data_IF_073946062913
#
_entry.id   IF_073946062913
#
_cell.length_a   1.000
_cell.length_b   1.000
_cell.length_c   1.000
_cell.angle_alpha   90.00
_cell.angle_beta   90.00
_cell.angle_gamma   90.00
#
_symmetry.space_group_name_H-M   'P 1'
#
loop_
_entity.id
_entity.type
_entity.pdbx_description
1 polymer ?
#
# COMPACT_ATOMS: atom_id res chain seq x y z
N UNK A 1 0.91 -38.11 16.93
CA UNK A 1 0.55 -37.92 15.71
C UNK A 1 -0.15 -36.52 15.00
N UNK A 2 0.41 -35.22 16.06
CA UNK A 2 -0.37 -33.83 15.31
C UNK A 2 0.58 -33.02 15.12
N UNK A 3 1.40 -33.04 14.51
CA UNK A 3 2.90 -32.00 14.14
C UNK A 3 2.36 -31.30 12.75
N UNK A 4 1.76 -32.43 12.05
CA UNK A 4 1.98 -31.94 10.54
C UNK A 4 0.31 -30.69 10.14
N UNK A 5 -0.57 -30.03 11.59
CA UNK A 5 -1.45 -29.16 11.17
C UNK A 5 -0.33 -28.11 11.42
N UNK A 6 -0.33 -28.07 12.30
CA UNK A 6 0.64 -26.60 13.04
C UNK A 6 2.02 -26.38 11.70
N UNK A 7 2.59 -26.70 11.12
CA UNK A 7 3.69 -26.70 10.50
C UNK A 7 2.93 -26.06 8.89
N UNK A 8 2.06 -26.41 8.36
CA UNK A 8 1.55 -25.25 7.48
C UNK A 8 1.05 -24.42 7.32
N UNK A 9 0.81 -24.08 8.81
CA UNK A 9 0.14 -22.70 9.24
C UNK A 9 1.27 -21.65 9.16
N UNK A 10 2.54 -22.09 9.85
CA UNK A 10 3.68 -21.20 9.99
C UNK A 10 3.97 -20.62 8.38
N UNK A 11 3.89 -20.75 7.77
CA UNK A 11 4.45 -20.01 6.25
C UNK A 11 3.33 -18.78 6.35
N UNK A 12 1.88 -19.30 6.84
CA UNK A 12 0.72 -17.66 6.52
C UNK A 12 0.91 -17.45 7.89
N UNK A 13 1.19 -17.81 8.50
CA UNK A 13 1.37 -16.91 9.74
C UNK A 13 2.65 -15.67 9.66
N UNK A 14 3.68 -16.04 9.30
CA UNK A 14 5.09 -15.89 9.21
C UNK A 14 4.70 -14.35 8.21
N UNK A 15 3.57 -14.47 6.86
CA UNK A 15 3.69 -13.50 6.31
C UNK A 15 2.46 -12.65 6.66
N UNK A 16 1.69 -13.13 6.99
CA UNK A 16 0.55 -12.34 7.66
C UNK A 16 1.36 -10.62 8.53
N UNK A 17 2.33 -12.08 10.23
CA UNK A 17 3.35 -10.81 10.41
C UNK A 17 4.01 -10.29 10.05
N UNK A 18 4.75 -10.77 9.18
CA UNK A 18 5.59 -9.46 8.08
C UNK A 18 5.19 -8.62 7.66
N UNK A 19 3.61 -8.81 6.86
CA UNK A 19 3.11 -7.42 6.14
C UNK A 19 2.60 -6.85 7.63
N UNK A 20 2.03 -7.31 8.53
CA UNK A 20 1.36 -6.07 9.71
C UNK A 20 2.70 -5.36 10.48
N UNK A 21 3.62 -5.75 10.51
CA UNK A 21 5.13 -5.39 10.81
C UNK A 21 5.90 -4.16 9.65
N UNK A 22 5.35 -4.58 8.46
CA UNK A 22 5.80 -2.90 7.52
C UNK A 22 4.63 -1.98 7.60
N UNK A 23 3.06 -2.28 7.32
CA UNK A 23 2.49 -1.49 7.89
C UNK A 23 2.41 -1.14 9.16
N UNK A 24 2.39 -1.24 10.37
CA UNK A 24 2.72 -0.50 11.64
C UNK A 24 4.66 0.19 11.20
N UNK A 25 5.61 -0.56 10.91
CA UNK A 25 6.48 1.19 10.21
C UNK A 25 5.97 1.58 9.34
N UNK A 26 5.12 2.02 8.80
CA UNK A 26 4.79 2.82 7.62
C UNK A 26 3.91 3.93 8.71
N UNK A 27 3.41 3.21 9.73
CA UNK A 27 2.18 4.23 10.12
C UNK A 27 3.38 5.35 11.59
N UNK A 28 4.12 4.67 11.67
CA UNK A 28 5.42 5.22 12.73
C UNK A 28 6.12 6.26 11.93
N UNK A 29 6.43 5.82 11.22
CA UNK A 29 7.03 7.17 10.23
C UNK A 29 6.16 8.16 9.32
N UNK A 30 5.48 8.26 8.96
CA UNK A 30 4.51 8.65 8.41
C UNK A 30 2.96 9.20 9.13
N UNK A 31 2.94 10.45 8.90
CA UNK A 31 1.67 10.86 9.65
C UNK A 31 0.36 10.99 8.95
N UNK A 32 -0.50 10.21 9.64
CA UNK A 32 -2.21 10.78 8.93
C UNK A 32 -2.21 11.72 8.32
N UNK A 33 -2.67 11.87 6.76
CA UNK A 33 -3.08 13.28 6.35
C UNK A 33 -4.05 12.62 5.86
N UNK A 34 -5.83 13.41 5.31
CA UNK A 34 -6.52 13.32 4.86
C UNK A 34 -6.14 13.91 3.46
N UNK A 35 -6.44 13.05 2.47
CA UNK A 35 -6.36 13.62 1.10
C UNK A 35 -7.65 13.26 0.47
N UNK A 36 -8.16 14.53 -0.90
CA UNK A 36 -8.81 14.37 -1.95
C UNK A 36 -8.63 12.96 -2.15
N UNK A 37 -9.73 12.38 -2.79
CA UNK A 37 -9.42 10.96 -3.76
C UNK A 37 -9.93 10.72 -4.87
N UNK A 38 -9.69 9.84 -5.35
CA UNK A 38 -10.56 9.61 -6.83
C UNK A 38 -10.94 7.63 -6.96
N UNK A 39 -12.19 7.38 -7.95
CA UNK A 39 -11.72 5.98 -7.39
C UNK A 39 -12.33 5.73 -9.30
N UNK A 40 -11.11 5.43 -9.97
CA UNK A 40 -11.49 4.85 -10.99
C UNK A 40 -12.53 3.84 -11.91
N UNK A 41 -13.03 4.18 -12.81
CA UNK A 41 -14.28 2.82 -13.06
C UNK A 41 -13.00 1.61 -13.59
N UNK A 42 -13.54 0.35 -12.39
CA UNK A 42 -12.93 -0.80 -12.67
C UNK A 42 -13.40 -1.41 -13.86
N UNK A 43 -12.19 -1.84 -14.60
CA UNK A 43 -12.65 -2.72 -15.72
C UNK A 43 -12.81 -4.15 -14.96
N UNK A 44 -13.51 -5.49 -15.54
CA UNK A 44 -13.74 -6.53 -15.41
C UNK A 44 -12.43 -6.98 -15.03
N UNK A 45 -11.60 -7.87 -14.46
CA UNK A 45 -10.26 -8.35 -14.24
C UNK A 45 -9.43 -7.64 -14.25
N UNK A 46 -9.17 -6.38 -13.49
CA UNK A 46 -8.62 -5.03 -13.42
C UNK A 46 -8.14 -5.02 -11.64
N UNK A 47 -6.94 -4.92 -11.01
CA UNK A 47 -6.75 -4.44 -9.95
C UNK A 47 -7.71 -3.05 -9.70
N UNK A 48 -7.96 -3.38 -7.92
CA UNK A 48 -8.53 -2.11 -7.60
C UNK A 48 -7.34 -0.98 -7.45
N UNK A 49 -7.96 0.33 -7.72
CA UNK A 49 -7.14 1.25 -7.47
C UNK A 49 -8.29 2.09 -7.27
N UNK A 50 -7.13 3.47 -6.79
CA UNK A 50 -7.48 4.72 -6.09
C UNK A 50 -6.27 5.80 -6.91
N UNK A 51 -6.67 6.75 -7.13
CA UNK A 51 -5.89 7.90 -7.46
C UNK A 51 -6.06 9.40 -6.63
N UNK A 52 -5.06 9.43 -5.83
CA UNK A 52 -4.42 10.33 -4.86
C UNK A 52 -4.19 11.79 -5.75
N UNK A 53 -4.41 13.11 -5.64
CA UNK A 53 -4.19 14.04 -6.26
C UNK A 53 -3.24 14.59 -5.14
N UNK A 54 -2.28 14.65 -4.78
CA UNK A 54 -1.10 15.55 -3.74
C UNK A 54 -0.65 16.51 -3.95
N UNK A 55 -0.69 17.10 -5.56
CA UNK A 55 -0.43 18.49 -5.33
C UNK A 55 -1.11 19.23 -7.15
N UNK A 56 -1.22 19.78 -7.22
CA UNK A 56 -1.79 20.30 -8.52
C UNK A 56 -1.23 19.53 -9.78
N UNK A 57 -0.29 19.71 -10.19
CA UNK A 57 0.61 18.54 -10.99
C UNK A 57 0.79 17.12 -10.57
N UNK A 58 0.77 17.21 -9.29
CA UNK A 58 0.91 15.19 -8.92
C UNK A 58 -0.40 14.96 -8.80
N UNK A 59 -0.80 13.93 -9.33
CA UNK A 59 -2.19 12.86 -9.02
C UNK A 59 -1.17 11.48 -9.26
N UNK A 60 -1.29 10.77 -7.82
CA UNK A 60 -0.65 9.42 -7.92
C UNK A 60 -2.04 8.62 -7.43
N UNK A 61 -1.46 7.39 -8.79
CA UNK A 61 -2.76 6.13 -8.63
C UNK A 61 -1.99 4.91 -8.15
N UNK A 62 -2.90 4.46 -7.11
CA UNK A 62 -2.15 3.36 -6.64
C UNK A 62 -3.04 1.86 -6.38
N UNK A 63 -2.42 0.72 -6.86
CA UNK A 63 -2.93 -0.31 -6.68
C UNK A 63 -3.10 -1.02 -4.93
N UNK A 64 -4.75 -1.21 -4.85
CA UNK A 64 -4.83 -1.63 -3.81
C UNK A 64 -4.25 -2.94 -3.31
N UNK A 65 -3.28 -3.58 -2.30
CA UNK A 65 -2.89 -4.28 -2.38
C UNK A 65 -3.54 -5.43 -1.41
N UNK A 66 -4.86 -6.44 -1.93
CA UNK A 66 -5.96 -6.53 -0.67
C UNK A 66 -4.86 -7.50 0.44
N UNK A 67 -5.13 -7.04 1.54
CA UNK A 67 -4.75 -7.79 3.05
C UNK A 67 -6.18 -9.32 2.37
N UNK A 68 -6.13 -10.60 3.12
CA UNK A 68 -6.65 -11.60 3.20
C UNK A 68 -8.01 -11.51 3.40
N UNK A 69 -8.62 -10.23 3.45
CA UNK A 69 -9.93 -9.59 3.69
C UNK A 69 -10.84 -9.14 2.86
N UNK A 70 -11.93 -10.19 2.47
CA UNK A 70 -12.72 -9.94 1.09
C UNK A 70 -13.51 -8.69 0.92
N UNK A 71 -12.41 -7.49 0.37
CA UNK A 71 -12.97 -6.25 0.24
C UNK A 71 -14.59 -6.25 -1.01
N UNK A 72 -14.42 -7.11 -1.22
CA UNK A 72 -16.17 -7.43 -1.81
C UNK A 72 -17.26 -6.86 -0.88
N UNK A 73 -17.03 -7.09 0.21
CA UNK A 73 -17.98 -6.68 1.44
C UNK A 73 -18.05 -5.01 1.28
N UNK A 74 -16.84 -4.56 1.05
CA UNK A 74 -17.09 -3.26 1.35
C UNK A 74 -18.05 -2.21 0.80
N UNK A 75 -19.02 -2.42 0.63
CA UNK A 75 -20.04 -1.97 -0.65
C UNK A 75 -20.37 -0.19 -0.02
N UNK A 76 -19.75 0.45 -0.65
CA UNK A 76 -20.52 2.10 -0.83
C UNK A 76 -20.49 2.26 0.25
N UNK A 77 -19.64 3.83 0.83
CA UNK A 77 -20.13 4.92 1.41
C UNK A 77 -19.28 5.43 0.32
N UNK A 78 -19.04 6.06 -0.40
CA UNK A 78 -18.50 6.84 -1.21
C UNK A 78 -17.60 7.92 -0.09
N UNK A 79 -16.33 8.00 -0.56
CA UNK A 79 -15.44 8.62 0.82
C UNK A 79 -14.12 9.54 -0.40
N UNK A 80 -14.93 10.73 -0.80
CA UNK A 80 -14.14 11.42 -1.48
C UNK A 80 -12.51 11.81 -1.10
N UNK A 81 -12.37 11.68 0.25
CA UNK A 81 -11.44 11.60 1.44
C UNK A 81 -11.30 10.25 1.74
N UNK A 82 -9.76 10.28 1.74
CA UNK A 82 -8.88 8.85 2.53
C UNK A 82 -7.85 9.41 3.33
N UNK A 83 -7.52 8.56 4.26
CA UNK A 83 -6.42 8.72 5.17
C UNK A 83 -5.32 8.01 4.37
N UNK A 84 -3.88 9.44 4.24
CA UNK A 84 -3.13 8.16 3.75
C UNK A 84 -1.80 8.60 4.65
N UNK A 85 -0.99 7.65 4.78
CA UNK A 85 0.26 7.60 5.63
C UNK A 85 1.48 6.90 4.68
N UNK A 86 2.00 7.81 3.65
CA UNK A 86 3.58 7.24 3.36
C UNK A 86 4.00 7.84 2.15
N UNK A 87 4.77 7.58 1.46
CA UNK A 87 5.28 8.92 0.43
C UNK A 87 4.84 8.26 -1.01
N UNK A 88 4.13 9.68 -1.53
CA UNK A 88 3.25 9.66 -3.24
C UNK A 88 4.09 8.45 -4.38
N UNK A 89 5.69 8.80 -3.76
CA UNK A 89 6.42 8.43 -4.87
C UNK A 89 6.65 6.63 -5.00
N UNK A 90 6.46 5.92 -3.54
CA UNK A 90 6.96 5.23 -3.23
C UNK A 90 5.38 4.22 -2.88
N UNK A 91 4.45 4.76 -2.22
CA UNK A 91 2.99 4.19 -1.70
C UNK A 91 2.96 4.63 -0.16
N UNK A 92 2.29 3.90 0.13
CA UNK A 92 1.69 3.51 1.77
C UNK A 92 0.53 2.47 1.98
N UNK A 93 0.24 3.74 3.26
CA UNK A 93 -0.90 3.08 3.75
C UNK A 93 -2.28 3.70 3.82
N UNK A 94 -3.08 2.98 3.24
CA UNK A 94 -4.46 4.15 3.25
C UNK A 94 -5.89 3.88 4.42
N UNK A 95 -6.46 4.56 4.13
CA UNK A 95 -7.87 3.99 5.41
C UNK A 95 -9.17 4.68 4.61
N UNK A 96 -10.32 4.86 4.63
CA UNK A 96 -11.07 5.49 4.27
C UNK A 96 -11.37 6.58 5.68
N UNK A 97 -11.80 7.42 5.63
CA UNK A 97 -12.45 8.74 6.64
C UNK A 97 -13.28 8.36 6.80
N UNK A 98 -13.71 7.60 8.08
CA UNK A 98 -14.46 6.80 9.10
C UNK A 98 -14.04 6.05 9.97
N UNK A 99 -12.73 5.35 9.71
CA UNK A 99 -12.19 4.43 10.49
C UNK A 99 -12.44 3.20 9.81
N UNK A 100 -11.64 2.46 9.43
CA UNK A 100 -11.49 0.78 8.59
C UNK A 100 -10.02 0.17 8.72
N UNK A 101 -10.30 -0.58 8.36
CA UNK A 101 -8.55 -1.99 8.39
C UNK A 101 -7.96 -1.02 7.61
N UNK A 102 -6.74 -0.24 8.28
CA UNK A 102 -5.45 0.15 6.88
C UNK A 102 -4.54 -0.61 6.02
N UNK A 103 -4.92 -0.42 5.00
CA UNK A 103 -4.71 -1.05 3.45
C UNK A 103 -3.36 -0.26 2.83
N UNK A 104 -2.89 -1.47 2.91
CA UNK A 104 -1.02 -0.80 2.10
C UNK A 104 -1.60 -0.84 0.32
N UNK A 105 -0.86 0.24 -0.10
CA UNK A 105 -1.07 0.43 -1.44
C UNK A 105 0.28 1.11 -1.92
N UNK A 106 0.41 0.52 -3.46
CA UNK A 106 1.51 0.49 -4.17
C UNK A 106 1.38 1.59 -5.24
N UNK A 107 2.25 2.18 -6.03
CA UNK A 107 2.04 2.81 -7.18
C UNK A 107 1.76 2.08 -8.13
N UNK A 108 0.90 2.38 -9.20
CA UNK A 108 0.26 1.64 -10.20
C UNK A 108 1.30 1.32 -11.48
N UNK A 109 1.75 2.61 -11.95
CA UNK A 109 3.13 2.36 -12.41
C UNK A 109 4.17 2.76 -11.96
N UNK A 110 5.17 2.45 -12.07
CA UNK A 110 6.29 2.96 -10.65
C UNK A 110 7.39 4.11 -11.80
N UNK A 111 7.02 5.16 -11.04
CA UNK A 111 8.03 6.08 -11.81
C UNK A 111 9.77 6.07 -11.30
N UNK A 112 10.45 5.31 -12.05
CA UNK A 112 11.71 5.40 -12.14
C UNK A 112 12.35 6.43 -11.93
N UNK A 113 11.98 7.77 -12.24
CA UNK A 113 12.97 9.06 -12.45
C UNK A 113 12.68 9.88 -11.09
N UNK A 114 11.34 9.51 -9.96
CA UNK A 114 11.39 9.77 -8.85
C UNK A 114 11.57 8.99 -7.88
N UNK A 115 12.57 7.85 -8.27
CA UNK A 115 12.83 6.70 -7.62
C UNK A 115 14.20 7.14 -7.01
N UNK A 116 14.37 8.40 -5.78
CA UNK A 116 15.69 9.00 -5.67
C UNK A 116 15.39 10.19 -4.75
N UNK A 117 16.36 10.39 -4.07
CA UNK A 117 16.24 11.85 -3.17
C UNK A 117 15.68 12.11 -1.66
N UNK A 118 15.26 13.02 -1.37
CA UNK A 118 15.35 12.85 0.19
C UNK A 118 13.49 12.10 0.66
N UNK A 119 13.88 11.28 1.52
CA UNK A 119 12.61 10.47 1.87
C UNK A 119 12.72 8.56 1.10
N UNK A 120 13.60 8.84 0.35
CA UNK A 120 13.93 7.98 0.16
C UNK A 120 14.51 6.42 0.67
N UNK A 121 15.56 7.01 1.29
CA UNK A 121 16.04 5.93 2.86
C UNK A 121 15.08 5.57 3.88
N UNK A 122 14.31 6.69 4.16
CA UNK A 122 13.08 6.50 5.07
C UNK A 122 11.85 5.23 3.92
N UNK A 123 11.77 5.50 3.05
CA UNK A 123 11.09 5.01 1.99
C UNK A 123 11.74 3.10 2.40
N UNK A 124 12.71 3.01 1.95
CA UNK A 124 13.62 1.37 2.23
C UNK A 124 13.62 1.33 4.03
N UNK A 125 13.52 1.74 4.36
CA UNK A 125 13.90 1.42 6.01
C UNK A 125 12.19 1.07 6.30
N UNK A 126 11.15 1.31 6.06
CA UNK A 126 10.01 1.14 6.36
C UNK A 126 9.51 -0.08 5.55
N UNK A 127 10.13 -0.38 4.13
CA UNK A 127 9.27 -1.56 3.09
C UNK A 127 8.77 -0.91 2.29
N UNK A 128 8.86 0.45 1.89
CA UNK A 128 7.68 1.04 0.69
C UNK A 128 8.64 0.13 -0.95
N UNK A 129 9.74 0.85 0.02
CA UNK A 129 10.93 0.40 -1.66
C UNK A 129 11.55 -0.75 -1.08
N UNK A 130 11.67 -1.90 -2.16
CA UNK A 130 13.27 -3.19 -1.66
C UNK A 130 14.15 -2.20 -3.02
N UNK A 131 15.15 -2.57 -2.38
CA UNK A 131 16.80 -2.98 -3.19
C UNK A 131 16.18 -3.25 -4.17
N UNK A 132 16.42 -2.86 -5.46
CA UNK A 132 16.23 -4.11 -6.16
C UNK A 132 17.30 -4.46 -6.61
N UNK A 133 17.39 -5.96 -6.70
CA UNK A 133 18.88 -6.67 -6.69
C UNK A 133 19.14 -6.51 -8.12
N UNK A 134 17.77 -6.18 -8.80
CA UNK A 134 18.50 -6.06 -10.59
C UNK A 134 19.26 -5.15 -11.15
N UNK A 135 20.36 -5.25 -10.83
CA UNK A 135 21.06 -4.24 -11.71
C UNK A 135 21.81 -4.99 -12.46
N UNK A 136 21.13 -5.46 -13.88
CA UNK A 136 21.79 -5.78 -15.06
C UNK A 136 22.50 -4.67 -15.44
N UNK A 137 24.31 -4.33 -14.98
CA UNK A 137 25.60 -4.15 -15.39
C UNK A 137 25.40 -4.36 -16.86
N UNK A 138 24.91 -3.58 -17.70
CA UNK A 138 25.56 -3.48 -18.84
C UNK A 138 27.01 -3.44 -19.45
#
# INVERSE_FOLDING_TARGET
MAVIGFAAWVPWVAIAYCRRHRVAAILQAYPWREWPCLHPPRATGSPATIAIPFREDFTATFRIIPFPVALAELDHVHPDRIWFAGDPRFGGVVSPVGGHYPVRVVPHTPRREECGGEGFELALRVGLVRRSGKGTRT
#
